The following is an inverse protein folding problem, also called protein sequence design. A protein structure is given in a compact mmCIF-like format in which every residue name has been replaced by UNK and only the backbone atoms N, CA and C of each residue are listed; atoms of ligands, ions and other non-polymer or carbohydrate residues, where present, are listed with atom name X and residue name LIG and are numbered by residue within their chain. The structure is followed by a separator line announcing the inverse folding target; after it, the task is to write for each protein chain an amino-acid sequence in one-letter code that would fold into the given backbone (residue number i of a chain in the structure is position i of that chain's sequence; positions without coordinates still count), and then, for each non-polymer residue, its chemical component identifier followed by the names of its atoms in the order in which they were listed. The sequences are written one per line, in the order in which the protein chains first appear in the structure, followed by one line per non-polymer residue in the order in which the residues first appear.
data_IF_472649504991
#
_entry.id   IF_472649504991
#
_cell.length_a   1.000
_cell.length_b   1.000
_cell.length_c   1.000
_cell.angle_alpha   90.00
_cell.angle_beta   90.00
_cell.angle_gamma   90.00
#
_symmetry.space_group_name_H-M   'P 1'
#
loop_
_entity.id
_entity.type
_entity.pdbx_description
1 polymer ?
#
# COMPACT_ATOMS: atom_id res chain seq x y z
N UNK A 1 30.58 19.63 -6.11
CA UNK A 1 29.19 18.28 -5.28
C UNK A 1 28.57 19.57 -4.55
N UNK A 2 27.17 19.39 -4.56
CA UNK A 2 26.88 20.66 -3.82
C UNK A 2 26.09 20.13 -2.61
N UNK A 3 25.27 20.54 -1.63
CA UNK A 3 24.12 19.51 -0.84
C UNK A 3 22.78 19.20 -1.18
N UNK A 4 22.26 19.42 -2.37
CA UNK A 4 20.94 18.70 -3.11
C UNK A 4 21.69 17.82 -3.67
N UNK A 5 22.59 17.83 -4.28
CA UNK A 5 23.19 16.53 -5.10
C UNK A 5 23.77 15.68 -4.47
N UNK A 6 24.19 15.83 -3.69
CA UNK A 6 24.63 14.79 -2.27
C UNK A 6 23.41 14.24 -1.40
N UNK A 7 22.32 14.92 -1.19
CA UNK A 7 21.46 14.32 -0.55
C UNK A 7 20.61 13.29 -2.25
N UNK A 8 20.70 13.27 -3.20
CA UNK A 8 20.33 12.60 -4.06
C UNK A 8 21.07 11.73 -4.09
N UNK A 9 22.28 11.82 -4.54
CA UNK A 9 22.99 10.13 -3.99
C UNK A 9 23.14 9.29 -2.74
N UNK A 10 22.87 10.22 -1.58
CA UNK A 10 22.22 9.39 -0.49
C UNK A 10 21.32 8.45 -0.79
N UNK A 11 20.70 9.47 -1.11
CA UNK A 11 18.99 8.65 -2.09
C UNK A 11 19.31 7.65 -2.78
N UNK A 12 19.89 7.51 -3.75
CA UNK A 12 20.77 6.64 -5.01
C UNK A 12 20.90 5.41 -4.29
N UNK A 13 21.87 5.83 -2.95
CA UNK A 13 23.02 4.07 -2.78
C UNK A 13 22.00 4.12 -1.74
N UNK A 14 20.71 4.05 -1.41
CA UNK A 14 19.42 3.37 -0.46
C UNK A 14 19.85 3.68 1.29
N UNK A 15 20.70 4.92 1.38
CA UNK A 15 20.83 5.22 2.52
C UNK A 15 20.00 5.73 3.60
N UNK A 16 19.45 6.36 2.68
CA UNK A 16 18.09 7.67 3.26
C UNK A 16 16.83 6.79 2.14
N UNK A 17 15.96 6.99 2.99
CA UNK A 17 14.80 6.50 2.39
C UNK A 17 13.58 7.89 1.74
N UNK A 18 12.45 7.75 0.98
CA UNK A 18 12.16 8.11 0.18
C UNK A 18 11.59 10.06 1.07
N UNK A 19 10.58 9.72 2.19
CA UNK A 19 10.19 10.50 2.87
C UNK A 19 10.89 11.27 3.62
N UNK A 20 12.55 11.25 3.76
CA UNK A 20 13.19 11.84 4.32
C UNK A 20 14.14 12.49 3.07
N UNK A 21 14.40 12.08 1.73
CA UNK A 21 15.18 12.87 0.85
C UNK A 21 13.90 13.51 0.09
N UNK A 22 12.65 13.60 0.19
CA UNK A 22 11.72 14.53 -0.20
C UNK A 22 11.47 15.43 0.64
N UNK A 23 11.09 15.50 1.83
CA UNK A 23 11.02 16.32 2.97
C UNK A 23 12.19 17.32 2.81
N UNK A 24 13.55 17.05 2.80
CA UNK A 24 14.72 17.79 2.63
C UNK A 24 14.77 18.58 1.54
N UNK A 25 14.44 17.89 0.26
CA UNK A 25 14.19 19.02 -0.54
C UNK A 25 13.42 19.96 -0.62
N UNK A 26 12.29 19.13 -0.43
CA UNK A 26 11.09 20.85 0.03
C UNK A 26 11.69 21.58 0.98
N UNK A 27 12.51 21.52 2.19
CA UNK A 27 13.12 22.36 2.94
C UNK A 27 14.10 23.25 1.65
N UNK A 28 15.29 23.08 0.96
CA UNK A 28 15.80 23.26 -0.06
C UNK A 28 15.15 24.25 -1.22
N UNK A 29 13.61 23.92 -1.52
CA UNK A 29 13.16 24.82 -2.06
C UNK A 29 12.61 26.03 -1.35
N UNK A 30 12.43 25.90 -0.28
CA UNK A 30 11.66 27.09 0.12
C UNK A 30 12.94 27.89 0.97
N UNK A 31 14.20 27.65 1.29
CA UNK A 31 15.12 28.41 1.39
C UNK A 31 15.69 28.87 0.26
N UNK A 32 15.48 28.82 -1.00
CA UNK A 32 15.40 30.12 -2.45
C UNK A 32 16.96 30.03 -2.82
N UNK A 33 17.97 28.57 -2.25
CA UNK A 33 18.87 28.74 -2.64
C UNK A 33 19.52 28.04 -4.06
N UNK A 34 18.69 27.27 -4.50
CA UNK A 34 18.56 26.50 -5.36
C UNK A 34 17.78 27.23 -6.83
N UNK A 35 18.46 26.87 -8.27
CA UNK A 35 17.55 27.24 -9.69
C UNK A 35 16.26 26.39 -9.30
N UNK A 36 15.04 26.77 -9.35
CA UNK A 36 13.96 26.14 -9.07
C UNK A 36 14.01 24.87 -10.65
N UNK A 37 14.92 24.94 -11.28
CA UNK A 37 14.60 23.60 -12.14
C UNK A 37 15.72 22.56 -11.94
N UNK A 38 16.46 22.82 -11.03
CA UNK A 38 17.72 21.96 -10.06
C UNK A 38 16.64 21.17 -9.20
N UNK A 39 15.63 21.66 -8.69
CA UNK A 39 14.93 21.54 -7.55
C UNK A 39 13.71 20.34 -8.11
N UNK A 40 13.09 20.91 -8.98
CA UNK A 40 12.23 20.33 -9.98
C UNK A 40 13.01 18.75 -10.55
N UNK A 41 14.30 18.91 -11.24
CA UNK A 41 14.88 17.83 -11.56
C UNK A 41 15.36 16.43 -10.40
N UNK A 42 15.81 17.10 -9.51
CA UNK A 42 16.10 16.52 -8.52
C UNK A 42 14.57 15.92 -7.54
N UNK A 43 13.96 16.57 -7.38
CA UNK A 43 12.30 16.06 -7.04
C UNK A 43 12.04 14.58 -7.42
N UNK A 44 11.84 15.46 -9.42
CA UNK A 44 11.62 13.91 -10.50
C UNK A 44 12.56 12.71 -10.24
N UNK A 45 13.78 13.11 -9.92
CA UNK A 45 14.93 11.18 -9.72
C UNK A 45 14.31 11.02 -8.41
N UNK A 46 14.19 11.74 -7.44
CA UNK A 46 13.53 10.78 -5.97
C UNK A 46 12.03 10.77 -6.13
N UNK A 47 11.58 11.39 -7.14
CA UNK A 47 9.89 10.85 -7.25
C UNK A 47 9.76 9.54 -8.49
N UNK A 48 11.00 9.14 -8.94
CA UNK A 48 11.16 8.50 -10.59
C UNK A 48 11.53 7.18 -9.62
N UNK A 49 11.91 6.85 -8.38
CA UNK A 49 12.12 5.74 -7.29
C UNK A 49 11.11 5.07 -6.75
N UNK A 50 9.42 6.60 -6.83
CA UNK A 50 7.99 6.25 -6.39
C UNK A 50 7.12 5.76 -7.41
N UNK A 51 7.58 6.41 -8.37
CA UNK A 51 6.83 5.56 -9.84
C UNK A 51 6.85 3.90 -9.45
N UNK A 52 5.55 3.49 -8.98
CA UNK A 52 4.74 2.40 -8.91
C UNK A 52 5.05 2.00 -10.78
N UNK A 53 6.31 1.20 -11.00
CA UNK A 53 6.82 0.85 -12.53
C UNK A 53 5.51 0.61 -12.79
N UNK A 54 5.13 0.67 -13.35
CA UNK A 54 3.77 -0.51 -14.34
C UNK A 54 4.02 -1.63 -14.97
N UNK A 55 3.95 -2.74 -14.53
CA UNK A 55 4.49 -4.32 -15.05
C UNK A 55 3.38 -3.98 -15.81
N UNK A 56 3.68 -4.64 -17.04
CA UNK A 56 2.66 -5.22 -18.01
C UNK A 56 2.73 -6.59 -17.89
N UNK A 57 1.50 -7.30 -16.95
CA UNK A 57 1.12 -9.01 -16.93
C UNK A 57 0.59 -9.17 -18.37
N UNK A 58 0.80 -10.22 -18.85
CA UNK A 58 -0.18 -10.78 -19.94
C UNK A 58 -0.53 -12.18 -19.16
N UNK A 59 -1.63 -12.42 -19.28
CA UNK A 59 -2.93 -13.37 -18.84
C UNK A 59 -3.61 -14.11 -19.75
N UNK A 60 -3.68 -15.58 -20.13
CA UNK A 60 -4.56 -15.97 -20.55
C UNK A 60 -5.82 -16.29 -19.83
N UNK A 61 -7.09 -15.71 -20.32
CA UNK A 61 -7.98 -15.92 -19.60
C UNK A 61 -8.85 -16.64 -20.40
N UNK A 62 -10.10 -17.66 -20.10
CA UNK A 62 -11.33 -18.20 -20.61
C UNK A 62 -12.62 -17.32 -21.35
N UNK A 63 -12.74 -17.13 -21.76
CA UNK A 63 -13.75 -16.85 -22.75
C UNK A 63 -15.05 -16.30 -21.69
N UNK A 64 -15.68 -16.91 -20.82
CA UNK A 64 -16.48 -16.36 -20.11
C UNK A 64 -16.05 -15.82 -18.73
N UNK A 65 -14.41 -15.75 -18.29
CA UNK A 65 -13.82 -14.59 -17.55
C UNK A 65 -13.64 -13.04 -18.69
N UNK A 66 -13.34 -13.43 -19.77
CA UNK A 66 -13.20 -12.19 -20.45
C UNK A 66 -15.22 -11.19 -20.97
N UNK A 67 -15.93 -12.41 -20.95
CA UNK A 67 -17.19 -12.03 -21.21
C UNK A 67 -17.63 -11.15 -20.17
N UNK A 68 -17.16 -11.77 -18.55
CA UNK A 68 -17.55 -10.59 -17.26
C UNK A 68 -17.09 -9.39 -17.21
N UNK A 69 -15.79 -9.46 -17.61
CA UNK A 69 -15.22 -8.38 -17.53
C UNK A 69 -15.06 -6.82 -18.44
N UNK A 70 -15.79 -7.78 -19.62
CA UNK A 70 -16.51 -6.82 -20.91
C UNK A 70 -17.77 -6.43 -20.11
N UNK A 71 -18.50 -7.08 -19.27
CA UNK A 71 -19.88 -6.47 -19.20
C UNK A 71 -19.81 -5.65 -18.13
N UNK A 72 -18.97 -5.51 -16.90
CA UNK A 72 -18.87 -4.99 -16.31
C UNK A 72 -17.80 -3.51 -16.50
N UNK A 73 -17.26 -3.48 -17.40
CA UNK A 73 -16.36 -2.41 -18.50
C UNK A 73 -17.51 -1.50 -18.81
N UNK A 74 -18.49 -2.29 -19.89
CA UNK A 74 -19.94 -1.95 -20.40
C UNK A 74 -20.51 -0.83 -19.44
N UNK A 75 -20.83 -1.39 -18.07
CA UNK A 75 -21.59 -1.22 -17.35
C UNK A 75 -21.57 0.14 -16.40
N UNK A 76 -19.85 0.20 -16.45
CA UNK A 76 -19.22 1.06 -15.66
C UNK A 76 -18.53 1.96 -16.66
N UNK A 77 -18.63 2.07 -17.77
CA UNK A 77 -17.71 2.74 -18.84
C UNK A 77 -16.66 2.99 -18.74
N UNK A 78 -16.24 1.99 -17.75
CA UNK A 78 -14.67 1.63 -18.05
C UNK A 78 -13.93 0.73 -18.85
N UNK A 79 -12.38 0.66 -18.70
CA UNK A 79 -11.40 0.15 -19.85
C UNK A 79 -11.57 -1.31 -19.16
N UNK A 80 -11.36 -2.21 -20.13
CA UNK A 80 -10.85 -3.66 -19.43
C UNK A 80 -9.94 -3.55 -18.81
N UNK A 81 -9.11 -3.26 -18.85
CA UNK A 81 -8.02 -3.51 -17.83
C UNK A 81 -7.80 -2.96 -16.67
N UNK A 82 -8.83 -1.56 -16.43
CA UNK A 82 -9.06 -0.69 -15.39
C UNK A 82 -9.66 -1.90 -14.33
N UNK A 83 -10.94 -2.14 -15.32
CA UNK A 83 -11.82 -3.22 -14.35
C UNK A 83 -10.91 -5.09 -14.11
N UNK A 84 -10.05 -5.52 -15.02
CA UNK A 84 -9.25 -6.16 -14.29
C UNK A 84 -8.26 -6.07 -13.23
N UNK A 85 -7.51 -5.03 -13.66
CA UNK A 85 -7.32 -4.16 -12.11
C UNK A 85 -7.84 -4.40 -11.25
N UNK A 86 -9.23 -3.59 -10.97
CA UNK A 86 -9.83 -3.68 -9.39
C UNK A 86 -10.48 -5.23 -8.96
N UNK A 87 -10.60 -5.93 -10.25
CA UNK A 87 -10.84 -7.11 -9.46
C UNK A 87 -9.88 -8.03 -8.88
N UNK A 88 -8.27 -7.97 -9.52
CA UNK A 88 -7.42 -8.06 -9.05
C UNK A 88 -7.32 -7.95 -7.66
N UNK A 89 -7.20 -6.15 -7.31
CA UNK A 89 -7.56 -5.70 -5.89
C UNK A 89 -8.64 -6.10 -4.97
N UNK A 90 -9.36 -5.89 -5.34
CA UNK A 90 -10.52 -7.10 -4.66
C UNK A 90 -10.36 -8.58 -4.24
N UNK A 91 -9.89 -8.84 -4.91
CA UNK A 91 -9.53 -11.04 -5.37
C UNK A 91 -8.25 -10.44 -4.11
N UNK A 92 -7.45 -9.96 -3.96
CA UNK A 92 -6.44 -9.45 -3.03
C UNK A 92 -6.70 -9.35 -1.52
N UNK A 93 -7.72 -8.40 -1.44
CA UNK A 93 -8.66 -8.01 -0.06
C UNK A 93 -9.39 -9.17 0.54
N UNK A 94 -9.84 -9.94 -1.01
CA UNK A 94 -10.68 -10.57 -0.38
C UNK A 94 -9.97 -11.92 0.51
N UNK A 95 -9.11 -12.08 -0.18
CA UNK A 95 -8.13 -13.35 -0.09
C UNK A 95 -7.55 -13.07 1.11
N UNK A 96 -7.23 -11.88 2.22
CA UNK A 96 -6.21 -11.97 3.09
C UNK A 96 -7.63 -11.37 4.11
N UNK A 97 -8.82 -10.80 3.78
CA UNK A 97 -10.06 -11.34 5.50
C UNK A 97 -10.30 -12.40 5.26
N UNK A 98 -10.48 -14.12 4.17
CA UNK A 98 -10.27 -15.10 4.25
C UNK A 98 -9.27 -15.27 4.99
N UNK A 99 -8.69 -15.40 5.27
CA UNK A 99 -7.09 -15.54 5.93
C UNK A 99 -6.82 -15.24 7.05
N UNK A 100 -7.51 -13.79 7.85
CA UNK A 100 -8.14 -13.38 9.26
C UNK A 100 -9.00 -14.35 9.54
N UNK A 101 -9.89 -14.14 9.34
CA UNK A 101 -11.19 -15.02 9.54
C UNK A 101 -10.86 -16.51 9.75
N UNK A 102 -9.96 -17.24 9.32
CA UNK A 102 -9.48 -18.41 9.57
C UNK A 102 -8.49 -18.50 10.96
N UNK A 103 -7.81 -17.40 11.11
CA UNK A 103 -7.17 -17.21 12.37
C UNK A 103 -5.97 -17.48 11.10
N UNK A 104 -5.22 -17.23 10.45
CA UNK A 104 -4.29 -17.48 9.46
C UNK A 104 -3.18 -16.36 9.89
N UNK A 105 -4.03 -15.50 10.03
CA UNK A 105 -3.07 -14.20 10.36
C UNK A 105 -3.59 -13.30 11.38
N UNK A 106 -2.71 -12.54 11.89
CA UNK A 106 -3.18 -11.37 12.80
C UNK A 106 -3.69 -10.34 12.46
N UNK A 107 -4.25 -9.06 13.14
CA UNK A 107 -5.10 -8.45 12.41
C UNK A 107 -3.51 -7.27 12.11
N UNK A 108 -2.61 -7.43 12.90
CA UNK A 108 -1.37 -6.53 12.35
C UNK A 108 -0.84 -6.83 10.82
N UNK A 109 -1.33 -8.49 10.69
CA UNK A 109 -0.24 -8.95 9.47
C UNK A 109 -1.07 -8.39 8.66
N UNK A 110 -2.16 -8.52 8.48
CA UNK A 110 -3.58 -8.07 7.94
C UNK A 110 -3.64 -6.85 7.52
N UNK A 111 -3.76 -5.73 7.86
CA UNK A 111 -2.90 -4.13 8.00
C UNK A 111 -2.03 -3.93 7.40
N UNK A 112 -0.45 -4.96 7.48
CA UNK A 112 0.30 -4.92 6.70
C UNK A 112 0.43 -5.06 5.46
N UNK A 113 0.07 -6.33 5.25
CA UNK A 113 -0.56 -7.16 3.77
C UNK A 113 -1.34 -5.91 2.77
N UNK A 114 -2.27 -4.94 3.37
CA UNK A 114 -3.21 -4.50 2.77
C UNK A 114 -2.96 -2.94 2.78
N UNK A 115 -1.64 -2.88 3.60
CA UNK A 115 -0.82 -1.23 3.31
C UNK A 115 -1.94 -0.25 4.28
N UNK A 116 -2.57 -0.69 5.47
CA UNK A 116 -3.29 -0.08 6.20
C UNK A 116 -3.17 0.11 7.35
N UNK A 117 -3.53 1.31 7.81
CA UNK A 117 -3.43 1.11 9.77
C UNK A 117 -4.33 0.17 10.42
N UNK A 118 -3.96 0.05 11.08
CA UNK A 118 -4.62 -1.19 12.20
C UNK A 118 -5.92 -0.44 12.54
N UNK A 119 -6.74 0.83 12.45
CA UNK A 119 -7.70 1.34 12.73
C UNK A 119 -8.76 0.86 11.25
N UNK A 120 -7.88 1.54 10.32
CA UNK A 120 -8.61 1.55 8.86
C UNK A 120 -8.77 -0.13 8.49
N UNK A 121 -7.99 -0.99 9.08
CA UNK A 121 -8.54 -2.26 8.59
C UNK A 121 -9.75 -3.05 9.61
N UNK A 122 -9.63 -2.20 11.13
CA UNK A 122 -10.50 -2.25 11.63
C UNK A 122 -12.03 -2.53 11.30
N UNK A 123 -12.46 -0.78 10.44
CA UNK A 123 -13.67 -0.27 9.47
C UNK A 123 -13.65 -1.31 8.77
N UNK A 124 -12.64 -1.92 8.36
CA UNK A 124 -13.06 -2.45 6.59
C UNK A 124 -13.26 -3.90 7.18
N UNK A 125 -12.56 -4.86 7.95
CA UNK A 125 -13.53 -5.67 9.04
C UNK A 125 -14.80 -5.56 9.10
N UNK A 126 -15.22 -4.65 9.38
CA UNK A 126 -16.67 -4.07 9.88
C UNK A 126 -17.18 -3.82 8.59
N UNK A 127 -16.86 -3.59 7.68
CA UNK A 127 -17.64 -2.93 6.40
C UNK A 127 -17.75 -4.32 6.10
N UNK A 128 -17.07 -5.46 5.92
CA UNK A 128 -17.45 -6.98 5.34
C UNK A 128 -18.39 -7.77 6.41
N UNK A 129 -18.51 -7.20 7.57
CA UNK A 129 -19.15 -8.44 8.69
C UNK A 129 -18.16 -8.95 9.10
N UNK A 130 -16.16 -9.18 8.99
CA UNK A 130 -15.57 -10.27 9.23
C UNK A 130 -15.34 -9.73 11.08
N UNK A 131 -15.99 -11.14 11.56
CA UNK A 131 -15.55 -10.78 12.89
C UNK A 131 -14.44 -11.55 13.64
N UNK A 132 -14.05 -10.56 14.66
CA UNK A 132 -13.16 -10.84 14.86
C UNK A 132 -12.54 -12.73 15.18
N UNK A 133 -11.47 -13.38 14.83
CA UNK A 133 -11.38 -14.75 15.52
C UNK A 133 -11.32 -15.19 16.77
N UNK A 134 -10.52 -14.31 17.55
CA UNK A 134 -10.16 -14.09 18.82
C UNK A 134 -11.73 -14.63 19.66
N UNK A 135 -11.74 -15.73 20.51
CA UNK A 135 -12.42 -15.74 21.39
C UNK A 135 -12.66 -15.29 22.94
N UNK A 136 -13.85 -15.14 23.43
CA UNK A 136 -13.68 -14.59 24.73
C UNK A 136 -12.91 -14.93 25.87
N UNK A 137 -12.66 -16.09 25.85
CA UNK A 137 -11.47 -16.80 27.04
C UNK A 137 -10.09 -16.42 26.42
N UNK A 138 -9.66 -16.00 25.35
CA UNK A 138 -8.67 -15.92 24.82
C UNK A 138 -8.29 -14.45 24.69
N UNK A 139 -9.32 -13.68 24.74
CA UNK A 139 -9.08 -12.30 25.61
C UNK A 139 -8.73 -12.36 27.14
N UNK A 140 -9.21 -13.44 27.69
CA UNK A 140 -9.40 -13.09 28.90
C UNK A 140 -7.87 -13.34 29.40
N UNK A 141 -7.59 -14.48 29.27
CA UNK A 141 -5.67 -14.95 29.20
C UNK A 141 -4.87 -14.26 28.64
N UNK A 142 -5.17 -13.14 27.79
CA UNK A 142 -4.34 -11.89 27.23
C UNK A 142 -3.95 -10.94 28.57
N UNK A 143 -5.37 -10.97 29.21
CA UNK A 143 -5.44 -9.68 30.27
C UNK A 143 -4.78 -10.52 31.16
N UNK A 144 -5.36 -11.32 32.03
CA UNK A 144 -4.24 -12.19 32.98
C UNK A 144 -2.80 -12.18 32.75
N UNK A 145 -2.28 -12.52 31.47
CA UNK A 145 -0.94 -12.42 30.84
C UNK A 145 -0.43 -10.77 31.23
N UNK A 146 -0.96 -9.73 30.78
CA UNK A 146 -0.53 -8.67 30.36
C UNK A 146 -0.53 -7.93 32.12
N UNK A 147 -1.46 -8.70 33.26
CA UNK A 147 -1.21 -8.20 34.66
C UNK A 147 -0.13 -8.86 34.94
N UNK A 148 0.55 -9.69 34.38
CA UNK A 148 2.12 -10.60 35.38
C UNK A 148 3.26 -10.26 34.92
N UNK A 149 2.83 -8.58 33.62
CA UNK A 149 4.03 -8.67 33.18
C UNK A 149 4.37 -6.93 33.52
N UNK A 150 2.99 -6.62 34.59
CA UNK A 150 3.38 -5.26 35.10
C UNK A 150 3.74 -5.38 36.60
#
# INVERSE_FOLDING_TARGET
MTAIHFLLRLYEKEVIGYELAFAKVKILERVGRYHPDIIRDVLRKIGEGREDKMAVLSLRLSKKEVEKIEEIARKENKKKGEVARSLLSYGWIFLNLKRYKEGKISLETLAKELELSVSETIDLLAEYGVTSPISYDDYLEGLETLKQLS
#
